data_IF_360463815654
#
_entry.id   IF_360463815654
#
_cell.length_a   1.000
_cell.length_b   1.000
_cell.length_c   1.000
_cell.angle_alpha   90.00
_cell.angle_beta   90.00
_cell.angle_gamma   90.00
#
_symmetry.space_group_name_H-M   'P 1'
#
loop_
_entity.id
_entity.type
_entity.pdbx_description
1 polymer ?
#
# COMPACT_ATOMS: atom_id res chain seq x y z
N UNK A 1 -11.56 -0.25 36.31
CA UNK A 1 -11.62 0.58 37.06
C UNK A 1 -11.04 1.48 35.12
N UNK A 2 -10.37 1.40 34.75
CA UNK A 2 -9.18 1.82 34.15
C UNK A 2 -9.24 1.24 32.41
N UNK A 3 -10.28 -0.20 32.31
CA UNK A 3 -10.60 -0.82 31.10
C UNK A 3 -11.34 0.38 31.05
N UNK A 4 -12.48 0.78 31.36
CA UNK A 4 -13.33 1.33 30.48
C UNK A 4 -13.15 2.50 30.09
N UNK A 5 -12.22 3.16 30.66
CA UNK A 5 -11.16 4.40 30.29
C UNK A 5 -10.31 4.08 28.82
N UNK A 6 -9.02 3.08 28.84
CA UNK A 6 -8.88 2.61 27.69
C UNK A 6 -9.43 2.48 26.70
N UNK A 7 -11.03 1.60 26.49
CA UNK A 7 -11.83 1.09 25.59
C UNK A 7 -12.42 2.49 24.80
N UNK A 8 -12.83 3.61 25.99
CA UNK A 8 -13.28 4.59 25.22
C UNK A 8 -11.93 5.75 24.68
N UNK A 9 -10.82 5.59 24.97
CA UNK A 9 -9.54 6.10 24.41
C UNK A 9 -9.57 5.15 23.00
N UNK A 10 -9.55 4.33 23.36
CA UNK A 10 -9.26 3.40 21.90
C UNK A 10 -10.93 3.48 20.99
N UNK A 11 -11.96 3.47 21.11
CA UNK A 11 -12.86 4.13 20.69
C UNK A 11 -12.56 5.16 19.94
N UNK A 12 -12.67 6.61 20.75
CA UNK A 12 -12.04 8.04 20.44
C UNK A 12 -11.16 8.34 19.26
N UNK A 13 -10.14 7.11 19.31
CA UNK A 13 -8.93 7.02 18.36
C UNK A 13 -9.50 6.38 16.65
N UNK A 14 -9.93 5.28 16.75
CA UNK A 14 -11.00 5.11 15.83
C UNK A 14 -11.40 5.69 15.26
N UNK A 15 -12.61 6.37 15.45
CA UNK A 15 -13.93 7.41 15.53
C UNK A 15 -12.78 8.92 14.89
N UNK A 16 -12.01 9.12 15.36
CA UNK A 16 -11.06 10.15 14.84
C UNK A 16 -10.59 9.86 13.44
N UNK A 17 -9.87 8.62 13.61
CA UNK A 17 -9.42 7.82 11.86
C UNK A 17 -10.27 8.06 11.15
N UNK A 18 -10.88 7.28 11.44
CA UNK A 18 -12.21 6.73 10.12
C UNK A 18 -13.08 8.29 9.77
N UNK A 19 -13.22 9.61 10.71
CA UNK A 19 -13.46 10.63 10.36
C UNK A 19 -12.99 11.81 9.71
N UNK A 20 -11.47 11.83 9.46
CA UNK A 20 -10.36 12.26 9.18
C UNK A 20 -10.17 12.96 10.35
N UNK A 21 -10.33 13.22 11.39
CA UNK A 21 -10.32 14.75 12.24
C UNK A 21 -8.94 14.26 13.06
N UNK A 22 -7.78 14.83 13.20
CA UNK A 22 -7.16 14.71 13.57
C UNK A 22 -6.92 15.22 14.74
N UNK A 23 -7.73 16.44 15.38
CA UNK A 23 -7.46 17.01 16.59
C UNK A 23 -8.46 16.72 17.59
N UNK A 24 -9.54 15.54 16.82
CA UNK A 24 -10.02 14.82 18.31
C UNK A 24 -9.46 13.60 18.54
N UNK A 25 -8.88 13.48 17.89
CA UNK A 25 -7.73 12.20 18.26
C UNK A 25 -6.69 12.85 19.38
N UNK A 26 -5.91 14.19 18.71
CA UNK A 26 -5.14 14.71 19.33
C UNK A 26 -5.29 14.88 21.03
N UNK A 27 -6.58 15.41 21.04
CA UNK A 27 -7.51 15.89 22.94
C UNK A 27 -7.11 14.74 23.68
N UNK A 28 -6.42 13.39 23.23
CA UNK A 28 -6.04 12.25 24.20
C UNK A 28 -4.33 12.51 24.57
N UNK A 29 -3.57 13.39 23.71
CA UNK A 29 -2.72 13.24 24.00
C UNK A 29 -2.41 14.59 25.01
N UNK A 30 -1.32 15.01 25.79
CA UNK A 30 -1.02 15.80 26.50
C UNK A 30 0.81 16.52 25.62
N UNK A 31 1.00 17.72 25.99
CA UNK A 31 2.17 18.52 25.28
C UNK A 31 3.42 17.64 26.24
N UNK A 32 3.53 16.81 26.55
CA UNK A 32 4.75 15.97 26.87
C UNK A 32 4.18 14.61 26.57
N UNK A 33 3.82 14.25 25.67
CA UNK A 33 3.65 12.93 24.95
C UNK A 33 4.70 12.45 24.28
N UNK A 34 4.83 11.22 24.39
CA UNK A 34 6.12 10.72 23.51
C UNK A 34 5.23 9.53 22.44
N UNK A 35 5.37 9.06 21.27
CA UNK A 35 5.16 8.05 20.88
C UNK A 35 6.29 7.65 20.14
N UNK A 36 6.18 6.40 19.76
CA UNK A 36 7.46 5.39 19.42
C UNK A 36 7.24 4.60 18.98
N UNK A 37 7.42 4.92 17.79
CA UNK A 37 7.41 3.51 16.27
C UNK A 37 8.87 3.02 16.14
N UNK A 38 8.50 1.97 17.35
CA UNK A 38 9.88 0.97 16.98
C UNK A 38 10.16 0.28 15.70
N UNK A 39 8.77 0.04 14.55
CA UNK A 39 8.82 -0.62 13.17
C UNK A 39 9.90 0.52 12.17
N UNK A 40 9.45 1.64 11.96
CA UNK A 40 9.98 2.85 11.72
C UNK A 40 11.83 2.94 12.41
N UNK A 41 11.50 2.49 13.72
CA UNK A 41 12.65 3.52 14.02
C UNK A 41 12.50 5.07 14.51
N UNK A 42 10.92 5.71 14.73
CA UNK A 42 10.76 6.99 14.90
C UNK A 42 10.44 7.29 16.14
N UNK A 43 10.62 8.53 16.45
CA UNK A 43 9.91 9.29 18.06
C UNK A 43 9.43 10.21 17.89
N UNK A 44 7.75 10.65 17.94
CA UNK A 44 7.72 11.68 18.21
C UNK A 44 6.99 12.37 19.28
N UNK A 45 7.41 13.26 19.54
CA UNK A 45 7.44 14.12 21.09
C UNK A 45 6.65 15.38 20.67
N UNK A 46 5.77 15.31 21.74
CA UNK A 46 4.47 16.60 22.01
C UNK A 46 3.76 16.13 20.83
N UNK A 47 2.54 17.33 20.69
CA UNK A 47 1.19 17.19 19.96
C UNK A 47 1.68 17.66 18.79
N UNK A 48 2.16 18.62 18.24
CA UNK A 48 2.61 18.98 16.97
C UNK A 48 3.46 17.61 16.18
N UNK A 49 4.17 16.87 16.45
CA UNK A 49 4.75 16.34 16.11
C UNK A 49 3.78 14.86 16.06
N UNK A 50 3.59 14.53 17.02
CA UNK A 50 2.29 13.67 16.81
C UNK A 50 1.04 14.12 16.19
N UNK A 51 0.54 15.29 15.84
CA UNK A 51 -0.34 15.53 14.93
C UNK A 51 0.08 15.16 13.85
N UNK A 52 1.28 15.25 13.23
CA UNK A 52 1.80 15.17 11.90
C UNK A 52 1.76 13.23 11.95
N UNK A 53 2.42 13.20 12.36
CA UNK A 53 2.10 11.36 12.72
C UNK A 53 0.88 11.02 12.26
N UNK A 54 -0.28 11.22 13.13
CA UNK A 54 -1.78 10.71 12.82
C UNK A 54 -2.25 11.06 11.65
N UNK A 55 -2.37 12.70 11.01
CA UNK A 55 -2.76 12.77 9.71
C UNK A 55 -1.99 12.21 8.75
N UNK A 56 -0.70 11.54 8.49
CA UNK A 56 -0.22 10.77 7.81
C UNK A 56 -0.96 9.39 8.08
N UNK A 57 -1.42 9.06 8.96
CA UNK A 57 -2.34 7.24 8.96
C UNK A 57 -3.46 7.66 8.85
N UNK A 58 -4.07 8.91 9.00
CA UNK A 58 -5.39 9.33 8.42
C UNK A 58 -5.65 9.29 6.80
N UNK A 59 -4.15 9.98 5.78
CA UNK A 59 -4.56 9.51 4.39
C UNK A 59 -4.43 8.22 3.77
N UNK A 60 -4.18 6.81 5.08
CA UNK A 60 -3.84 6.08 4.31
C UNK A 60 -5.40 5.34 4.43
N UNK A 61 -6.64 5.89 5.03
CA UNK A 61 -7.54 5.30 5.36
C UNK A 61 -8.38 4.76 6.20
N UNK A 62 -9.74 4.61 6.14
CA UNK A 62 -10.43 3.88 7.55
C UNK A 62 -9.97 2.86 7.88
N UNK A 63 -10.01 2.53 9.22
CA UNK A 63 -9.33 1.75 9.53
C UNK A 63 -10.53 0.41 10.65
N UNK A 64 -10.98 -0.81 10.47
CA UNK A 64 -11.33 -1.43 11.72
C UNK A 64 -9.96 -1.82 12.19
N UNK A 65 -10.35 -1.69 13.85
CA UNK A 65 -8.85 -1.76 14.60
C UNK A 65 -9.65 -2.75 15.64
N UNK A 66 -9.05 -4.03 15.94
CA UNK A 66 -9.32 -4.99 17.35
C UNK A 66 -8.56 -5.04 17.87
N UNK A 67 -8.41 -5.02 18.91
CA UNK A 67 -7.72 -5.44 20.24
C UNK A 67 -7.97 -7.30 20.73
N UNK A 68 -6.87 -7.55 20.56
CA UNK A 68 -6.71 -8.88 20.86
C UNK A 68 -6.66 -9.71 22.22
N UNK A 69 -5.48 -9.08 22.72
CA UNK A 69 -5.05 -8.87 24.01
C UNK A 69 -4.80 -7.47 24.46
N UNK A 70 -5.41 -7.37 25.74
CA UNK A 70 -5.12 -6.41 26.73
C UNK A 70 -4.91 -6.75 28.89
N UNK A 71 -3.77 -6.24 28.92
CA UNK A 71 -3.41 -6.31 30.31
C UNK A 71 -3.53 -4.95 30.53
N UNK A 72 -4.08 -4.69 31.96
CA UNK A 72 -3.86 -3.22 32.32
C UNK A 72 -2.85 -3.68 33.81
N UNK A 73 -2.35 -2.39 33.98
CA UNK A 73 -1.46 -2.35 35.30
C UNK A 73 -1.28 -1.21 35.81
N UNK A 74 -2.34 -1.06 36.96
CA UNK A 74 -2.17 -0.24 38.25
C UNK A 74 -0.50 0.53 38.35
N UNK A 75 -0.37 1.76 38.12
CA UNK A 75 1.00 2.13 38.17
C UNK A 75 0.66 3.37 39.42
N UNK A 76 -0.37 3.74 39.92
CA UNK A 76 -0.43 4.55 40.56
C UNK A 76 -1.88 5.44 41.19
N UNK A 77 -2.00 5.59 42.00
CA UNK A 77 -3.35 7.03 42.03
C UNK A 77 -4.26 7.56 40.58
N UNK A 78 -3.65 8.01 39.67
CA UNK A 78 -4.31 8.65 38.73
C UNK A 78 -3.27 7.63 37.23
N UNK A 79 -2.41 6.90 37.44
CA UNK A 79 -2.19 6.15 36.28
C UNK A 79 -2.19 5.12 36.03
N UNK A 80 -2.05 4.26 34.86
CA UNK A 80 -2.14 2.85 34.49
C UNK A 80 -1.24 2.92 33.31
N UNK A 81 -0.84 1.95 33.31
CA UNK A 81 -0.29 1.20 32.10
C UNK A 81 -1.00 0.08 31.13
N UNK A 82 -0.89 0.13 30.09
CA UNK A 82 -1.62 -0.95 29.11
C UNK A 82 -0.65 -1.56 28.13
N UNK A 83 -0.64 -2.89 28.72
CA UNK A 83 0.08 -4.01 27.03
C UNK A 83 -1.67 -4.26 26.37
N UNK A 84 -0.83 -3.91 25.21
CA UNK A 84 -2.11 -4.63 24.25
C UNK A 84 -1.78 -5.04 22.98
N UNK A 85 -2.26 -5.87 22.65
CA UNK A 85 -2.31 -6.58 20.93
C UNK A 85 -2.96 -5.83 20.47
N UNK A 86 -2.85 -5.00 18.58
CA UNK A 86 -3.80 -4.68 18.31
C UNK A 86 -3.34 -4.86 16.50
N UNK A 87 -4.49 -5.69 16.18
CA UNK A 87 -4.73 -5.87 14.88
C UNK A 87 -5.31 -4.07 14.09
N UNK A 88 -5.09 -4.18 12.75
CA UNK A 88 -5.72 -3.42 12.00
C UNK A 88 -5.61 -3.53 10.59
N UNK A 89 -6.75 -3.13 10.06
CA UNK A 89 -7.24 -3.76 8.76
C UNK A 89 -7.50 -2.28 8.05
N UNK A 90 -7.28 -2.14 6.86
CA UNK A 90 -7.99 -0.89 5.90
C UNK A 90 -8.73 -1.66 5.42
N UNK A 91 -10.19 -0.96 5.49
CA UNK A 91 -11.71 -1.00 5.12
C UNK A 91 -11.72 -0.29 3.82
N UNK A 92 -11.30 1.14 3.83
CA UNK A 92 -11.18 2.29 2.69
C UNK A 92 -10.09 3.02 2.79
N UNK A 93 -9.77 3.38 1.33
CA UNK A 93 -8.99 3.96 1.21
C UNK A 93 -8.95 5.69 1.25
N UNK A 94 -8.55 6.38 1.91
CA UNK A 94 -8.43 7.80 2.59
C UNK A 94 -8.36 8.57 1.63
N UNK A 95 -7.45 8.19 0.45
CA UNK A 95 -6.98 9.29 -0.69
C UNK A 95 -7.89 8.65 -1.89
N UNK A 96 -8.74 9.29 -2.47
CA UNK A 96 -9.01 9.31 -3.80
C UNK A 96 -8.27 10.10 -4.55
N UNK A 97 -7.12 9.39 -5.15
CA UNK A 97 -6.62 9.87 -5.90
C UNK A 97 -7.38 9.85 -7.77
N UNK A 98 -7.47 11.30 -7.68
CA UNK A 98 -8.56 11.75 -9.04
C UNK A 98 -7.88 10.95 -10.10
N UNK A 99 -8.80 10.27 -10.79
CA UNK A 99 -8.38 9.72 -12.11
C UNK A 99 -7.33 8.46 -12.39
N UNK A 100 -7.58 7.82 -10.86
CA UNK A 100 -6.79 6.43 -11.11
C UNK A 100 -7.28 5.58 -12.02
N UNK A 101 -8.01 5.30 -11.98
CA UNK A 101 -8.19 4.56 -13.69
C UNK A 101 -7.61 5.29 -15.19
N UNK A 102 -7.84 6.11 -15.39
CA UNK A 102 -7.29 6.82 -16.20
C UNK A 102 -5.82 6.68 -16.31
N UNK A 103 -5.06 7.29 -14.98
CA UNK A 103 -3.67 7.05 -15.30
C UNK A 103 -3.47 5.76 -15.06
N UNK A 104 -3.77 4.45 -14.47
CA UNK A 104 -3.89 2.80 -15.27
C UNK A 104 -3.98 2.04 -16.15
N UNK A 105 -4.81 3.32 -16.88
CA UNK A 105 -5.30 2.81 -17.97
C UNK A 105 -4.19 3.33 -19.10
N UNK A 106 -3.84 4.91 -19.07
CA UNK A 106 -1.96 5.20 -19.72
C UNK A 106 -1.22 4.25 -19.73
N UNK A 107 -1.22 3.26 -18.40
CA UNK A 107 0.20 2.80 -18.05
C UNK A 107 -0.09 1.45 -19.16
N UNK A 108 -1.07 1.13 -18.98
CA UNK A 108 -1.66 -0.11 -19.72
C UNK A 108 -1.72 -0.07 -21.08
N UNK A 109 -2.46 1.01 -21.68
CA UNK A 109 -2.34 1.49 -23.21
C UNK A 109 -0.77 1.37 -23.59
N UNK A 110 0.62 1.99 -22.84
CA UNK A 110 1.55 1.35 -22.74
C UNK A 110 2.34 0.19 -22.96
N UNK A 111 2.18 -0.18 -22.10
CA UNK A 111 2.12 -1.88 -21.81
C UNK A 111 1.76 -2.41 -23.12
N UNK A 112 0.28 -2.66 -23.32
CA UNK A 112 0.03 -2.92 -24.65
C UNK A 112 0.37 -2.94 -25.97
N UNK A 113 0.74 -1.44 -25.57
CA UNK A 113 1.61 -1.69 -27.44
C UNK A 113 3.08 -1.75 -27.25
N UNK A 114 3.93 -1.73 -26.26
CA UNK A 114 5.21 -2.16 -26.73
C UNK A 114 5.22 -3.85 -26.72
N UNK A 115 4.29 -4.53 -26.01
CA UNK A 115 4.18 -6.17 -25.79
C UNK A 115 4.09 -6.40 -27.19
N UNK A 116 2.92 -5.59 -28.07
CA UNK A 116 2.57 -6.13 -29.38
C UNK A 116 3.63 -5.77 -30.43
N UNK A 117 4.56 -4.72 -30.04
CA UNK A 117 5.62 -4.25 -30.91
C UNK A 117 6.98 -5.41 -30.37
N UNK A 118 6.90 -5.88 -29.24
CA UNK A 118 8.18 -6.66 -28.64
C UNK A 118 8.92 -5.57 -28.15
N UNK A 119 8.96 -4.32 -27.97
CA UNK A 119 9.28 -3.65 -27.52
C UNK A 119 10.18 -3.87 -25.64
N UNK A 120 11.61 -4.27 -26.03
CA UNK A 120 12.14 -4.41 -24.14
C UNK A 120 11.78 -3.13 -23.68
N UNK A 121 12.67 -2.01 -24.27
CA UNK A 121 12.96 -1.00 -23.77
C UNK A 121 11.36 -0.47 -23.12
N UNK A 122 10.47 -0.25 -24.04
CA UNK A 122 9.31 0.34 -23.78
C UNK A 122 8.31 -0.50 -22.99
N UNK A 123 8.57 -1.69 -22.53
CA UNK A 123 7.79 -2.30 -21.34
C UNK A 123 8.47 -1.92 -20.34
N UNK A 124 10.21 -1.89 -20.19
CA UNK A 124 10.95 -1.67 -19.16
C UNK A 124 10.89 -0.45 -18.67
N UNK A 125 10.27 0.57 -19.12
CA UNK A 125 10.14 2.14 -18.69
C UNK A 125 9.12 2.42 -17.99
N UNK A 126 7.99 1.45 -17.98
CA UNK A 126 6.97 1.21 -17.35
C UNK A 126 6.86 1.07 -16.11
N UNK A 127 8.24 0.77 -15.30
CA UNK A 127 8.52 0.79 -14.13
C UNK A 127 9.70 1.26 -13.50
N UNK A 128 9.34 1.66 -11.94
CA UNK A 128 10.45 2.73 -11.41
C UNK A 128 12.07 1.42 -11.44
N UNK A 129 13.01 3.03 -11.15
CA UNK A 129 14.29 1.63 -11.39
C UNK A 129 14.43 1.02 -10.22
N UNK A 130 13.70 1.36 -8.93
CA UNK A 130 14.00 0.11 -7.63
C UNK A 130 13.06 -0.69 -7.88
N UNK A 131 12.24 -0.88 -8.70
CA UNK A 131 11.22 -1.82 -9.05
C UNK A 131 11.54 -3.45 -8.95
N UNK A 132 10.41 -4.50 -8.30
CA UNK A 132 10.89 -5.61 -8.38
C UNK A 132 9.79 -6.02 -8.68
N UNK A 133 9.83 -7.19 -10.44
CA UNK A 133 9.62 -7.90 -11.16
C UNK A 133 9.61 -9.55 -10.26
N UNK A 134 8.42 -10.39 -10.17
CA UNK A 134 8.38 -11.75 -9.76
C UNK A 134 6.92 -12.04 -10.54
N UNK A 135 7.79 -13.27 -11.70
CA UNK A 135 7.16 -13.84 -12.38
C UNK A 135 7.24 -15.35 -12.25
N UNK A 136 6.07 -15.76 -11.78
CA UNK A 136 6.05 -17.10 -11.19
C UNK A 136 5.99 -18.04 -12.50
N UNK A 137 5.40 -17.81 -13.49
CA UNK A 137 4.88 -18.97 -14.92
C UNK A 137 6.34 -18.85 -15.24
N UNK A 138 7.43 -18.08 -15.26
CA UNK A 138 8.85 -18.54 -15.47
C UNK A 138 9.99 -19.14 -14.38
N UNK A 139 9.64 -19.20 -13.54
CA UNK A 139 10.19 -19.62 -12.32
C UNK A 139 10.98 -18.31 -12.11
N UNK A 140 11.13 -17.17 -12.36
CA UNK A 140 12.11 -15.86 -13.09
C UNK A 140 11.77 -14.57 -11.83
N UNK A 141 12.88 -13.64 -11.17
CA UNK A 141 12.39 -12.38 -10.96
C UNK A 141 13.64 -11.66 -11.19
N UNK A 142 13.34 -10.38 -10.98
CA UNK A 142 14.00 -9.30 -11.69
C UNK A 142 13.87 -8.28 -10.40
N UNK A 143 15.38 -7.83 -10.16
CA UNK A 143 15.65 -6.58 -9.63
C UNK A 143 15.98 -4.88 -10.40
N UNK A 144 15.46 -4.16 -10.05
CA UNK A 144 16.29 -3.09 -10.90
C UNK A 144 16.08 -2.54 -12.59
N UNK A 145 16.21 -1.96 -12.83
CA UNK A 145 15.89 -2.32 -14.94
C UNK A 145 16.72 -2.99 -15.57
N UNK A 146 17.33 -2.88 -15.50
CA UNK A 146 19.15 -4.00 -16.34
C UNK A 146 18.04 -5.68 -16.11
N UNK A 147 18.06 -5.60 -14.88
CA UNK A 147 17.53 -7.01 -14.65
C UNK A 147 16.15 -7.52 -15.32
N UNK A 148 14.89 -6.50 -15.32
CA UNK A 148 14.11 -6.56 -15.80
C UNK A 148 13.85 -6.41 -17.46
N UNK A 149 14.71 -5.53 -17.86
CA UNK A 149 14.90 -5.59 -19.15
C UNK A 149 15.61 -7.27 -19.96
N UNK A 150 16.48 -7.80 -19.10
CA UNK A 150 16.72 -9.08 -19.49
C UNK A 150 15.43 -10.29 -19.33
N UNK A 151 14.57 -9.92 -18.27
CA UNK A 151 13.23 -10.69 -18.14
C UNK A 151 12.06 -10.48 -18.93
N UNK A 152 12.28 -9.30 -19.58
CA UNK A 152 11.07 -8.96 -20.45
C UNK A 152 11.88 -10.03 -22.03
N UNK A 153 13.34 -9.64 -22.01
CA UNK A 153 13.44 -10.41 -23.35
C UNK A 153 13.21 -11.35 -23.34
N UNK A 154 13.43 -11.72 -22.26
CA UNK A 154 13.35 -13.67 -22.00
C UNK A 154 11.75 -13.75 -22.61
N UNK A 155 10.90 -13.33 -21.77
CA UNK A 155 9.65 -13.30 -22.42
C UNK A 155 8.88 -13.05 -23.57
N UNK A 156 9.71 -12.05 -24.94
CA UNK A 156 9.18 -11.62 -25.74
C UNK A 156 9.74 -13.25 -26.89
N UNK A 157 10.95 -13.65 -26.45
CA UNK A 157 11.63 -14.21 -27.31
C UNK A 157 11.02 -15.91 -27.02
N UNK A 158 10.24 -16.18 -25.84
CA UNK A 158 9.17 -16.99 -25.35
C UNK A 158 7.96 -16.99 -26.58
N UNK A 159 7.44 -16.00 -27.11
CA UNK A 159 6.55 -15.61 -28.05
C UNK A 159 5.53 -15.02 -27.11
N UNK A 160 5.25 -13.54 -27.17
CA UNK A 160 4.42 -12.96 -26.50
C UNK A 160 2.73 -13.48 -26.50
N UNK A 161 1.36 -13.30 -25.64
CA UNK A 161 0.40 -13.50 -26.29
C UNK A 161 0.04 -12.27 -27.06
N UNK A 162 -0.38 -12.36 -28.47
CA UNK A 162 -1.08 -11.41 -29.33
C UNK A 162 -2.24 -10.67 -28.57
N UNK A 163 -3.39 -11.50 -28.15
CA UNK A 163 -4.42 -10.92 -27.57
C UNK A 163 -4.40 -10.81 -26.20
N UNK A 164 -3.70 -9.89 -25.41
CA UNK A 164 -3.28 -9.53 -23.76
C UNK A 164 -4.62 -8.90 -24.40
N UNK A 165 -5.42 -8.97 -23.25
CA UNK A 165 -6.60 -8.31 -22.16
C UNK A 165 -6.52 -8.38 -20.85
N UNK A 166 -7.27 -7.50 -20.08
CA UNK A 166 -7.17 -6.72 -18.70
C UNK A 166 -9.20 -6.67 -18.17
N UNK A 167 -9.68 -8.12 -18.38
CA UNK A 167 -10.53 -7.99 -18.10
C UNK A 167 -11.28 -7.57 -16.95
N UNK A 168 -10.16 -7.88 -15.63
CA UNK A 168 -10.84 -7.24 -14.13
C UNK A 168 -9.58 -6.51 -14.05
N UNK A 169 -9.87 -5.19 -12.84
CA UNK A 169 -8.98 -4.39 -12.58
C UNK A 169 -9.86 -3.59 -11.18
N UNK A 170 -8.93 -4.15 -9.74
CA UNK A 170 -9.36 -2.95 -8.94
C UNK A 170 -7.98 -2.27 -8.16
N UNK A 171 -8.47 -0.96 -8.20
CA UNK A 171 -7.38 -0.02 -7.98
C UNK A 171 -7.68 0.50 -6.41
N UNK A 172 -7.15 0.51 -5.58
CA UNK A 172 -6.61 1.23 -4.23
C UNK A 172 -5.91 1.91 -3.94
N UNK A 173 -6.36 3.35 -3.67
CA UNK A 173 -5.45 4.78 -3.23
C UNK A 173 -4.40 4.27 -1.97
N UNK A 174 -3.39 4.25 -2.53
CA UNK A 174 -2.10 4.05 -0.94
C UNK A 174 -1.77 5.48 -0.77
N UNK A 175 -2.25 6.48 -0.25
CA UNK A 175 -2.03 8.07 -0.52
C UNK A 175 -1.70 8.60 -1.48
N UNK A 176 -1.18 9.64 -1.54
CA UNK A 176 -1.01 10.76 -2.55
C UNK A 176 -0.50 10.29 -3.47
N UNK A 177 0.76 9.76 -3.68
CA UNK A 177 1.75 9.06 -4.64
C UNK A 177 1.99 7.90 -5.42
N UNK A 178 0.60 7.31 -4.74
CA UNK A 178 1.30 5.46 -4.71
C UNK A 178 -0.33 4.94 -4.60
N UNK A 179 -0.60 3.90 -5.69
CA UNK A 179 -1.98 3.20 -5.84
C UNK A 179 -1.28 1.61 -5.58
N UNK A 180 -1.87 0.65 -5.67
CA UNK A 180 -1.87 -0.62 -5.15
C UNK A 180 -3.39 -1.35 -6.83
N UNK A 181 -3.23 -2.05 -7.69
CA UNK A 181 -3.72 -2.73 -8.39
C UNK A 181 -3.67 -4.27 -8.33
N UNK A 182 -5.03 -4.56 -8.21
CA UNK A 182 -5.33 -5.94 -8.29
C UNK A 182 -5.78 -6.22 -9.55
N UNK A 183 -5.31 -7.00 -10.74
CA UNK A 183 -5.88 -7.31 -12.09
C UNK A 183 -5.45 -8.67 -12.59
N UNK A 184 -6.72 -8.90 -13.38
CA UNK A 184 -6.42 -10.22 -13.99
C UNK A 184 -5.94 -9.99 -15.56
N UNK A 185 -5.14 -10.96 -16.03
CA UNK A 185 -4.68 -10.65 -17.32
C UNK A 185 -5.31 -12.34 -18.00
N UNK A 186 -5.27 -11.76 -19.55
CA UNK A 186 -6.05 -12.88 -20.65
C UNK A 186 -5.20 -13.03 -21.45
N UNK A 187 -3.81 -13.74 -21.78
CA UNK A 187 -4.03 -14.09 -23.30
C UNK A 187 -4.34 -15.38 -23.64
N UNK A 188 -4.43 -15.64 -24.92
CA UNK A 188 -5.09 -16.96 -25.48
C UNK A 188 -4.42 -17.23 -26.58
N UNK A 189 -3.29 -16.54 -27.49
CA UNK A 189 -2.91 -16.60 -28.41
C UNK A 189 -1.35 -16.25 -27.94
N UNK A 190 -0.43 -17.20 -28.20
CA UNK A 190 1.04 -16.57 -28.47
C UNK A 190 1.47 -16.51 -29.41
N UNK A 191 1.85 -15.04 -29.78
CA UNK A 191 2.89 -14.80 -31.11
C UNK A 191 4.04 -15.95 -31.46
N UNK A 192 3.43 -17.01 -32.95
CA UNK A 192 4.64 -17.47 -33.14
C UNK A 192 6.29 -17.20 -32.62
N UNK A 193 6.81 -17.29 -32.14
CA UNK A 193 8.44 -17.16 -32.03
C UNK A 193 9.24 -16.83 -33.34
N UNK A 194 10.18 -15.69 -32.74
CA UNK A 194 10.78 -15.34 -33.77
C UNK A 194 11.99 -16.06 -34.43
N UNK A 195 12.12 -17.94 -34.68
CA UNK A 195 12.13 -19.09 -35.73
C UNK A 195 11.30 -18.71 -36.96
N UNK A 196 12.44 -17.90 -38.10
CA UNK A 196 11.47 -18.22 -39.39
C UNK A 196 12.22 -16.55 -40.03
N UNK A 197 13.50 -16.87 -40.74
CA UNK A 197 14.11 -16.44 -41.37
C UNK A 197 12.93 -16.35 -43.20
#
# INVERSE_FOLDING_TARGET
EYGVIFDAIVKRNVEGHNSGNADAILEMYDDSAVVVDKKQGKIFFGVDQIKQMIEGFIKMGKVEFQTSNKTIHDVGVDRFYVTADFESKFVDSGVVMKDLEKIYDAICAKKLKAVAECDVDGCAEIYANHAVIVNKQMDKSAFGMDEIKKLMKSYFESGPYSDFKLPRKEIYGLGSDRFYVNCSYIGTTMKSTLEGE
#
